data_IF_375702418116
#
_entry.id   IF_375702418116
#
_cell.length_a   1.000
_cell.length_b   1.000
_cell.length_c   1.000
_cell.angle_alpha   90.00
_cell.angle_beta   90.00
_cell.angle_gamma   90.00
#
_symmetry.space_group_name_H-M   'P 1'
#
loop_
_entity.id
_entity.type
_entity.pdbx_description
1 polymer ?
#
# COMPACT_ATOMS: atom_id res chain seq x y z
N UNK A 1 17.21 -16.42 9.73
CA UNK A 1 18.13 -17.03 8.88
C UNK A 1 17.06 -17.97 8.00
N UNK A 2 17.19 -17.42 7.12
CA UNK A 2 15.89 -17.88 6.07
C UNK A 2 16.25 -18.91 4.51
N UNK A 3 15.70 -19.60 3.90
CA UNK A 3 16.62 -20.26 2.78
C UNK A 3 16.03 -19.36 1.77
N UNK A 4 15.57 -18.76 1.21
CA UNK A 4 15.44 -17.49 0.71
C UNK A 4 16.56 -16.26 0.39
N UNK A 5 16.80 -15.97 1.80
CA UNK A 5 17.86 -14.73 1.94
C UNK A 5 19.02 -15.10 1.87
N UNK A 6 19.78 -14.23 1.23
CA UNK A 6 21.18 -14.33 0.63
C UNK A 6 21.99 -13.89 1.29
N UNK A 7 23.26 -13.79 1.37
CA UNK A 7 24.45 -13.28 2.07
C UNK A 7 24.65 -12.07 2.40
N UNK A 8 23.72 -11.00 1.39
CA UNK A 8 23.21 -9.29 1.37
C UNK A 8 22.75 -9.29 2.27
N UNK A 9 21.63 -10.16 2.87
CA UNK A 9 20.39 -9.74 3.80
C UNK A 9 21.07 -9.60 4.76
N UNK A 10 20.90 -8.27 5.24
CA UNK A 10 21.33 -7.84 6.84
C UNK A 10 20.14 -7.06 7.52
N UNK A 11 19.88 -7.17 8.73
CA UNK A 11 19.06 -7.20 9.52
C UNK A 11 19.38 -5.86 10.18
N UNK A 12 18.88 -4.61 10.71
CA UNK A 12 19.50 -3.66 11.26
C UNK A 12 19.98 -3.87 12.80
N UNK A 13 19.74 -4.88 13.59
CA UNK A 13 20.46 -5.59 14.52
C UNK A 13 22.05 -5.60 14.03
N UNK A 14 22.01 -6.07 13.06
CA UNK A 14 23.06 -6.88 12.57
C UNK A 14 24.29 -5.91 12.11
N UNK A 15 23.81 -4.68 11.80
CA UNK A 15 24.87 -3.63 11.79
C UNK A 15 25.28 -3.08 13.21
N UNK A 16 24.77 -2.81 14.17
CA UNK A 16 25.35 -2.73 15.24
C UNK A 16 26.81 -2.91 15.53
N UNK A 17 26.63 -4.47 15.76
CA UNK A 17 27.21 -5.27 16.15
C UNK A 17 28.64 -5.08 15.52
N UNK A 18 28.79 -4.89 13.96
CA UNK A 18 29.86 -4.77 13.65
C UNK A 18 30.38 -3.84 13.31
N UNK A 19 30.26 -2.47 13.97
CA UNK A 19 31.26 -1.42 14.30
C UNK A 19 31.83 -1.45 15.49
N UNK A 20 32.06 -2.27 16.44
CA UNK A 20 32.86 -2.28 17.23
C UNK A 20 34.36 -2.85 17.28
N UNK A 21 34.87 -3.29 16.10
CA UNK A 21 35.89 -3.88 16.19
C UNK A 21 36.35 -4.27 14.73
N UNK A 22 36.92 -3.32 13.52
CA UNK A 22 37.97 -3.34 13.16
C UNK A 22 38.17 -2.92 11.97
N UNK A 23 39.80 -2.36 11.83
CA UNK A 23 40.17 -1.11 10.92
C UNK A 23 39.94 -1.58 8.80
N UNK A 24 38.50 -1.67 9.14
CA UNK A 24 37.56 -2.33 7.90
C UNK A 24 38.64 -1.27 6.65
N UNK A 25 38.71 -1.52 5.52
CA UNK A 25 39.65 -0.67 4.23
C UNK A 25 37.83 0.11 3.50
N UNK A 26 38.01 1.33 3.74
CA UNK A 26 36.72 2.39 3.53
C UNK A 26 36.02 1.35 2.02
N UNK A 27 36.84 1.43 1.22
CA UNK A 27 35.74 0.83 -0.54
C UNK A 27 35.51 -0.15 -0.53
N UNK A 28 35.94 -1.43 0.29
CA UNK A 28 35.43 -2.63 0.96
C UNK A 28 33.74 -2.48 1.63
N UNK A 29 33.91 -1.47 2.25
CA UNK A 29 32.69 -1.27 3.16
C UNK A 29 31.67 -0.36 2.22
N UNK A 30 32.06 -0.11 1.38
CA UNK A 30 31.10 1.11 0.29
C UNK A 30 30.56 0.42 -0.23
N UNK A 31 31.27 -1.11 -0.83
CA UNK A 31 30.87 -1.79 -2.36
C UNK A 31 29.77 -2.15 -1.28
N UNK A 32 30.15 -2.94 -0.20
CA UNK A 32 29.59 -3.96 0.71
C UNK A 32 28.10 -3.33 1.08
N UNK A 33 27.77 -1.86 1.98
CA UNK A 33 26.53 -1.22 2.07
C UNK A 33 25.55 -1.13 0.89
N UNK A 34 26.21 -0.67 -0.72
CA UNK A 34 25.27 -0.69 -1.89
C UNK A 34 24.97 -1.85 -2.16
N UNK A 35 25.36 -3.10 -1.68
CA UNK A 35 24.17 -4.35 -2.09
C UNK A 35 23.32 -5.18 -0.53
N UNK A 36 23.59 -4.64 0.35
CA UNK A 36 22.36 -4.79 1.52
C UNK A 36 21.26 -4.33 1.77
N UNK A 37 20.31 -5.34 1.28
CA UNK A 37 19.46 -5.56 1.13
C UNK A 37 18.32 -6.15 2.62
N UNK A 38 17.04 -5.12 2.97
CA UNK A 38 16.35 -5.55 4.30
C UNK A 38 16.18 -7.16 4.26
N UNK A 39 16.15 -7.43 5.31
CA UNK A 39 15.48 -8.99 5.24
C UNK A 39 13.74 -9.38 4.72
N UNK A 40 12.91 -7.94 5.11
CA UNK A 40 11.46 -7.90 4.39
C UNK A 40 11.57 -7.59 3.23
N UNK A 41 12.75 -6.54 2.23
CA UNK A 41 12.87 -6.55 1.02
C UNK A 41 12.81 -8.49 0.27
N UNK A 42 13.52 -9.01 0.84
CA UNK A 42 14.34 -10.15 0.06
C UNK A 42 13.10 -11.33 0.44
N UNK A 43 12.35 -10.90 1.76
CA UNK A 43 11.36 -12.15 1.64
C UNK A 43 10.16 -11.60 0.76
N UNK A 44 9.77 -10.36 0.28
CA UNK A 44 8.64 -9.82 -0.36
C UNK A 44 9.42 -10.45 -2.09
N UNK A 45 10.46 -10.00 -2.35
CA UNK A 45 10.92 -10.13 -3.91
C UNK A 45 11.48 -11.40 -4.05
N UNK A 46 12.25 -12.41 -3.27
CA UNK A 46 12.26 -13.71 -3.17
C UNK A 46 11.58 -14.91 -2.73
N UNK A 47 10.85 -14.55 -2.26
CA UNK A 47 9.85 -15.65 -1.29
C UNK A 47 8.39 -15.24 -1.97
N UNK A 48 7.57 -14.42 -1.58
CA UNK A 48 6.11 -13.96 -2.23
C UNK A 48 6.14 -14.12 -3.87
N UNK A 49 6.80 -13.13 -4.03
CA UNK A 49 6.91 -12.79 -5.29
C UNK A 49 7.62 -14.02 -6.28
N UNK A 50 9.14 -13.97 -6.14
CA UNK A 50 10.12 -15.04 -6.79
C UNK A 50 10.61 -14.12 -8.19
N UNK A 51 10.15 -12.64 -8.30
CA UNK A 51 10.56 -12.06 -9.59
C UNK A 51 11.37 -12.78 -10.64
N UNK A 52 11.65 -12.71 -11.44
CA UNK A 52 12.07 -13.24 -13.16
C UNK A 52 13.35 -11.96 -13.17
N UNK A 53 14.23 -12.50 -14.37
CA UNK A 53 15.19 -11.88 -14.34
C UNK A 53 15.06 -10.24 -15.21
N UNK A 54 13.49 -10.77 -15.87
CA UNK A 54 13.07 -9.65 -17.21
C UNK A 54 11.95 -9.80 -17.54
N UNK A 55 10.91 -8.56 -18.02
CA UNK A 55 9.64 -8.58 -18.17
C UNK A 55 9.38 -9.45 -19.79
N UNK A 56 10.03 -9.98 -20.14
CA UNK A 56 10.05 -10.99 -21.26
C UNK A 56 10.08 -12.47 -20.90
N UNK A 57 10.56 -12.17 -19.72
CA UNK A 57 10.48 -14.29 -19.06
C UNK A 57 9.68 -14.04 -17.91
N UNK A 58 8.30 -14.66 -18.21
CA UNK A 58 7.27 -14.37 -17.11
C UNK A 58 7.37 -15.34 -15.86
N UNK A 59 8.66 -15.98 -15.95
CA UNK A 59 8.58 -17.56 -15.12
C UNK A 59 7.79 -18.56 -15.08
N UNK A 60 7.54 -19.11 -13.64
CA UNK A 60 6.78 -19.78 -13.35
C UNK A 60 5.53 -19.37 -12.43
N UNK A 61 4.53 -19.69 -12.85
CA UNK A 61 3.41 -19.50 -12.05
C UNK A 61 3.20 -20.09 -10.13
N UNK A 62 3.14 -19.06 -9.27
CA UNK A 62 3.45 -19.39 -8.25
C UNK A 62 1.75 -19.46 -7.52
N UNK A 63 1.96 -20.72 -7.58
CA UNK A 63 0.76 -21.72 -6.75
C UNK A 63 0.21 -21.21 -5.91
N UNK A 64 0.54 -20.76 -4.57
CA UNK A 64 0.24 -20.12 -3.35
C UNK A 64 -0.37 -18.70 -3.79
N UNK A 65 0.21 -18.09 -4.40
CA UNK A 65 -0.58 -16.39 -5.10
C UNK A 65 -1.82 -17.29 -5.85
N UNK A 66 -1.66 -18.16 -6.82
CA UNK A 66 -3.15 -18.69 -7.04
C UNK A 66 -4.17 -19.03 -6.53
N UNK A 67 -3.43 -19.75 -5.24
CA UNK A 67 -4.53 -19.73 -4.42
C UNK A 67 -4.52 -19.00 -3.61
N UNK A 68 -4.53 -17.72 -2.95
CA UNK A 68 -4.89 -16.76 -2.54
C UNK A 68 -5.37 -15.47 -3.77
N UNK A 69 -5.30 -15.82 -4.85
CA UNK A 69 -6.30 -14.71 -6.02
C UNK A 69 -7.54 -15.37 -6.03
N UNK A 70 -7.78 -17.45 -6.48
CA UNK A 70 -8.68 -17.91 -6.63
C UNK A 70 -9.66 -17.95 -5.22
N UNK A 71 -9.06 -17.64 -3.58
CA UNK A 71 -9.85 -17.72 -2.56
C UNK A 71 -10.44 -16.10 -2.78
N UNK A 72 -9.53 -15.00 -3.46
CA UNK A 72 -10.52 -13.63 -3.27
C UNK A 72 -11.38 -13.52 -4.43
N UNK A 73 -10.93 -14.48 -5.45
CA UNK A 73 -12.46 -14.67 -6.28
C UNK A 73 -13.52 -15.09 -5.97
N UNK A 74 -13.43 -15.96 -4.92
CA UNK A 74 -14.70 -16.87 -4.45
C UNK A 74 -14.91 -15.99 -3.57
N UNK A 75 -14.83 -15.16 -2.36
CA UNK A 75 -15.10 -14.14 -1.73
C UNK A 75 -15.39 -13.13 -2.46
N UNK A 76 -15.50 -12.64 -3.73
CA UNK A 76 -15.74 -11.16 -4.35
C UNK A 76 -17.20 -11.76 -4.92
N UNK A 77 -17.22 -13.53 -5.58
CA UNK A 77 -18.41 -13.84 -5.97
C UNK A 77 -19.76 -14.32 -4.80
N UNK A 78 -19.46 -14.50 -3.39
CA UNK A 78 -20.20 -14.78 -2.79
C UNK A 78 -20.69 -13.21 -1.97
N UNK A 79 -19.50 -12.16 -2.02
CA UNK A 79 -20.39 -10.99 -2.08
C UNK A 79 -21.24 -10.49 -2.84
N UNK A 80 -21.34 -10.73 -4.47
CA UNK A 80 -21.86 -10.43 -5.45
C UNK A 80 -22.84 -11.18 -5.81
N UNK A 81 -23.20 -12.19 -5.24
CA UNK A 81 -24.00 -13.62 -5.39
C UNK A 81 -25.54 -12.85 -5.51
N UNK A 82 -26.16 -12.54 -4.21
CA UNK A 82 -27.43 -11.73 -4.06
C UNK A 82 -27.03 -10.12 -4.30
N UNK A 83 -26.16 -9.85 -5.28
CA UNK A 83 -25.82 -8.15 -6.14
C UNK A 83 -26.28 -7.44 -4.57
N UNK A 84 -26.76 -6.17 -4.88
CA UNK A 84 -26.46 -5.15 -3.62
C UNK A 84 -26.99 -5.38 -2.49
N UNK A 85 -28.30 -6.39 -2.22
CA UNK A 85 -28.09 -6.71 -1.08
C UNK A 85 -27.43 -7.42 0.30
N UNK A 86 -26.75 -7.99 -0.59
CA UNK A 86 -26.06 -9.22 -0.06
C UNK A 86 -24.43 -7.59 0.29
N UNK A 87 -23.84 -7.12 -1.12
CA UNK A 87 -22.77 -6.44 -1.19
C UNK A 87 -23.05 -5.46 0.30
N UNK A 88 -24.05 -5.17 0.30
CA UNK A 88 -24.37 -3.86 1.03
C UNK A 88 -24.22 -4.10 2.91
N UNK A 89 -24.86 -5.80 2.83
CA UNK A 89 -24.07 -6.09 4.42
C UNK A 89 -22.47 -5.84 4.11
N UNK A 90 -21.84 -6.72 3.77
CA UNK A 90 -20.46 -7.10 3.90
C UNK A 90 -19.69 -5.59 4.20
N UNK A 91 -20.02 -4.39 2.96
CA UNK A 91 -19.95 -3.78 3.18
C UNK A 91 -19.80 -2.76 4.21
N UNK A 92 -20.53 -3.28 5.53
CA UNK A 92 -21.11 -2.62 6.87
C UNK A 92 -19.15 -2.85 7.24
N UNK A 93 -19.22 -3.71 7.30
CA UNK A 93 -17.40 -4.30 8.03
C UNK A 93 -15.94 -3.86 7.18
N UNK A 94 -15.98 -4.46 5.79
CA UNK A 94 -15.29 -3.94 4.80
C UNK A 94 -14.74 -2.34 4.39
N UNK A 95 -16.01 -1.67 4.84
CA UNK A 95 -15.47 -0.25 4.43
C UNK A 95 -15.24 0.49 5.98
N UNK A 96 -15.73 0.10 7.11
CA UNK A 96 -14.95 0.20 8.49
C UNK A 96 -13.90 -0.51 9.32
N UNK A 97 -14.12 -1.37 9.05
CA UNK A 97 -13.07 -2.14 9.49
C UNK A 97 -11.56 -1.36 9.23
N UNK A 98 -11.06 -0.91 8.03
CA UNK A 98 -10.14 -0.19 7.70
C UNK A 98 -9.76 0.99 8.64
N UNK A 99 -10.75 1.59 9.11
CA UNK A 99 -10.77 2.70 9.70
C UNK A 99 -10.05 2.55 11.23
N UNK A 100 -10.81 1.54 11.60
CA UNK A 100 -10.31 0.53 13.04
C UNK A 100 -9.12 0.63 13.08
N UNK A 101 -8.69 -0.32 12.14
CA UNK A 101 -7.06 -0.73 11.80
C UNK A 101 -5.82 0.59 11.79
N UNK A 102 -6.43 1.72 10.43
CA UNK A 102 -5.94 2.73 10.76
C UNK A 102 -5.76 3.31 12.24
N UNK A 103 -6.68 3.73 12.64
CA UNK A 103 -6.93 4.13 13.93
C UNK A 103 -5.66 3.66 14.99
N UNK A 104 -5.57 1.99 15.07
CA UNK A 104 -5.12 1.19 16.11
C UNK A 104 -3.58 1.84 15.68
N UNK A 105 -3.34 1.49 14.31
CA UNK A 105 -1.70 1.81 13.86
C UNK A 105 -1.17 3.14 13.91
N UNK A 106 -2.28 4.52 13.80
CA UNK A 106 -2.35 6.00 14.17
C UNK A 106 -2.01 6.43 15.57
N UNK A 107 -2.77 5.47 16.83
CA UNK A 107 -2.22 5.52 17.82
C UNK A 107 -0.65 5.06 18.62
N UNK A 108 -0.50 3.62 17.56
CA UNK A 108 0.61 2.75 17.47
C UNK A 108 1.79 3.94 17.04
N UNK A 109 1.76 4.44 16.20
CA UNK A 109 2.99 5.32 15.24
C UNK A 109 2.76 6.28 16.09
N UNK A 110 2.45 6.84 16.61
CA UNK A 110 2.63 8.43 17.32
C UNK A 110 3.58 8.04 19.11
N UNK A 111 2.61 7.07 19.55
CA UNK A 111 3.68 6.10 20.31
C UNK A 111 5.14 6.17 20.20
N UNK A 112 5.84 5.78 19.57
CA UNK A 112 6.91 5.09 18.87
C UNK A 112 8.07 6.84 18.68
N UNK A 113 9.02 6.47 19.36
CA UNK A 113 10.28 7.27 19.18
C UNK A 113 10.04 7.54 17.98
N UNK A 114 10.79 8.73 17.60
CA UNK A 114 10.83 9.28 16.49
C UNK A 114 9.89 9.64 15.29
N UNK A 115 8.45 9.32 16.05
CA UNK A 115 6.99 9.80 15.32
C UNK A 115 7.41 11.67 14.30
N UNK A 116 7.91 12.13 15.86
CA UNK A 116 7.70 13.21 15.02
C UNK A 116 8.35 14.15 14.31
N UNK A 117 9.59 13.18 13.62
CA UNK A 117 10.44 13.59 12.60
C UNK A 117 9.81 13.25 11.64
N UNK A 118 9.24 11.73 11.62
CA UNK A 118 8.51 11.47 10.17
C UNK A 118 7.00 12.54 9.82
N UNK A 119 6.18 12.64 10.95
CA UNK A 119 5.39 13.67 10.46
C UNK A 119 6.29 15.68 10.12
N UNK A 120 7.07 16.09 10.46
CA UNK A 120 7.53 16.79 10.50
C UNK A 120 7.84 16.95 8.98
N UNK A 121 8.65 15.46 8.33
CA UNK A 121 9.28 15.47 6.93
C UNK A 121 7.76 14.88 6.22
N UNK A 122 6.88 14.62 6.47
CA UNK A 122 5.44 14.68 5.94
C UNK A 122 4.64 15.77 5.43
N UNK A 123 4.76 16.71 7.12
CA UNK A 123 4.16 17.84 6.52
C UNK A 123 4.92 19.10 6.10
N UNK A 124 5.84 19.19 6.17
CA UNK A 124 7.43 20.15 5.44
C UNK A 124 6.69 20.68 4.52
N UNK A 125 5.71 22.15 3.90
CA UNK A 125 5.14 22.44 2.72
C UNK A 125 6.52 22.49 2.23
N UNK A 126 6.66 22.66 0.88
CA UNK A 126 7.91 22.63 -0.06
C UNK A 126 7.11 23.79 -0.96
N UNK A 127 6.92 25.05 -0.93
CA UNK A 127 5.91 26.02 -1.91
C UNK A 127 6.76 26.29 -3.42
N UNK A 128 8.42 26.16 -3.37
CA UNK A 128 8.28 26.36 -4.87
C UNK A 128 8.32 25.31 -5.45
N UNK A 129 7.83 23.77 -5.21
CA UNK A 129 7.12 22.49 -5.92
C UNK A 129 5.73 23.05 -6.19
N UNK A 130 4.89 23.61 -5.63
CA UNK A 130 3.72 24.04 -6.22
C UNK A 130 3.71 24.91 -7.88
N UNK A 131 4.71 25.56 -8.19
CA UNK A 131 5.35 25.99 -9.63
C UNK A 131 5.16 25.45 -10.79
N UNK A 132 5.54 24.41 -10.17
CA UNK A 132 5.90 22.76 -11.24
C UNK A 132 4.70 22.66 -11.71
N UNK A 133 4.28 22.43 -12.59
CA UNK A 133 2.99 21.73 -13.17
C UNK A 133 2.73 20.54 -13.40
N UNK A 134 3.93 19.67 -13.00
CA UNK A 134 3.80 18.01 -13.09
C UNK A 134 3.08 17.85 -11.72
N UNK A 135 3.55 18.54 -10.77
CA UNK A 135 2.47 18.29 -9.20
C UNK A 135 1.37 18.23 -9.03
N UNK A 136 0.52 19.45 -10.16
CA UNK A 136 -0.91 20.11 -10.35
C UNK A 136 -1.40 18.71 -11.30
N UNK A 137 -0.64 18.17 -11.97
CA UNK A 137 -0.81 16.89 -13.05
C UNK A 137 -1.20 15.18 -11.72
N UNK A 138 -0.13 15.51 -10.99
CA UNK A 138 -0.20 14.74 -10.31
C UNK A 138 -1.00 14.54 -8.93
N UNK A 139 -1.15 15.51 -8.61
CA UNK A 139 -2.55 15.86 -7.71
C UNK A 139 -3.95 15.76 -8.38
N UNK A 140 -4.41 15.78 -9.80
CA UNK A 140 -5.57 15.67 -10.41
C UNK A 140 -5.50 14.75 -10.19
N UNK A 141 -4.65 13.59 -11.20
CA UNK A 141 -4.74 12.21 -11.23
C UNK A 141 -4.94 11.72 -9.86
N UNK A 142 -4.21 11.87 -8.84
CA UNK A 142 -4.44 11.18 -7.62
C UNK A 142 -5.64 11.24 -7.30
N UNK A 143 -6.69 12.53 -7.43
CA UNK A 143 -7.82 12.73 -6.71
C UNK A 143 -8.94 12.10 -8.02
N UNK A 144 -8.82 12.05 -9.15
CA UNK A 144 -9.44 11.40 -9.97
C UNK A 144 -9.35 9.97 -9.85
N UNK A 145 -8.25 9.06 -9.55
CA UNK A 145 -8.60 7.86 -9.59
C UNK A 145 -8.67 7.41 -8.42
N UNK A 146 -8.78 8.01 -7.07
CA UNK A 146 -9.44 7.78 -6.03
C UNK A 146 -10.81 7.85 -5.90
N UNK A 147 -11.50 8.74 -6.37
CA UNK A 147 -12.82 9.14 -6.43
C UNK A 147 -13.36 8.03 -7.33
N UNK A 148 -12.48 7.44 -8.39
CA UNK A 148 -13.34 6.88 -9.61
C UNK A 148 -14.64 7.37 -9.74
N UNK A 149 -14.20 8.78 -10.60
CA UNK A 149 -15.55 9.51 -11.11
C UNK A 149 -15.80 8.40 -12.60
N UNK A 150 -16.71 8.35 -13.09
CA UNK A 150 -17.17 8.68 -14.26
C UNK A 150 -16.49 6.63 -14.90
N UNK A 151 -16.56 5.76 -13.98
CA UNK A 151 -16.11 4.58 -13.87
C UNK A 151 -17.16 3.20 -13.78
N UNK A 152 -18.48 3.46 -14.17
CA UNK A 152 -19.26 2.89 -14.40
C UNK A 152 -19.90 2.70 -12.27
N UNK A 153 -18.94 2.55 -12.00
CA UNK A 153 -19.75 2.42 -10.35
C UNK A 153 -19.96 2.82 -9.29
N UNK A 154 -19.75 4.55 -9.28
CA UNK A 154 -21.05 5.14 -8.59
C UNK A 154 -22.49 5.04 -9.13
N UNK A 155 -22.11 5.06 -10.81
CA UNK A 155 -23.45 5.37 -11.41
C UNK A 155 -24.11 3.68 -11.36
N UNK A 156 -23.93 2.96 -11.29
CA UNK A 156 -24.32 1.86 -11.04
C UNK A 156 -25.03 1.86 -9.42
N UNK A 157 -24.15 2.33 -8.75
CA UNK A 157 -24.96 2.20 -7.01
C UNK A 157 -26.00 3.38 -7.06
N UNK A 158 -25.67 4.56 -7.71
CA UNK A 158 -26.81 5.79 -8.25
C UNK A 158 -28.24 4.80 -8.03
N UNK A 159 -28.05 4.16 -9.36
CA UNK A 159 -29.31 3.29 -10.31
C UNK A 159 -30.22 2.67 -8.87
N UNK A 160 -29.74 2.13 -7.85
CA UNK A 160 -30.13 1.54 -6.92
C UNK A 160 -31.11 2.35 -5.86
N UNK A 161 -30.82 3.58 -6.39
CA UNK A 161 -31.04 4.63 -5.26
C UNK A 161 -32.36 5.19 -5.19
N UNK A 162 -32.88 5.30 -4.18
CA UNK A 162 -34.28 6.08 -4.28
C UNK A 162 -34.64 7.15 -5.19
N UNK A 163 -35.95 7.59 -6.02
CA UNK A 163 -35.76 8.18 -6.83
C UNK A 163 -36.10 9.70 -6.13
N UNK A 164 -36.41 10.07 -5.13
CA UNK A 164 -36.04 11.54 -4.26
C UNK A 164 -35.24 11.45 -3.50
N UNK A 165 -34.40 10.27 -3.49
CA UNK A 165 -32.89 10.91 -2.56
C UNK A 165 -32.16 11.81 -3.00
N UNK A 166 -31.43 12.49 -1.95
CA UNK A 166 -30.64 13.70 -2.04
C UNK A 166 -29.14 13.86 -2.56
N UNK A 167 -29.11 13.20 -4.00
CA UNK A 167 -27.94 12.27 -4.38
C UNK A 167 -26.77 13.60 -4.00
N UNK A 168 -27.24 15.10 -3.94
CA UNK A 168 -25.90 16.25 -3.70
C UNK A 168 -25.20 16.04 -2.31
N UNK A 169 -26.44 15.80 -1.41
CA UNK A 169 -25.49 15.68 -0.46
C UNK A 169 -25.07 14.75 -0.39
N UNK A 170 -25.42 13.31 -0.76
CA UNK A 170 -24.56 12.35 -0.56
C UNK A 170 -23.24 12.36 -1.23
N UNK A 171 -23.17 13.15 -2.25
CA UNK A 171 -21.89 13.24 -3.28
C UNK A 171 -20.72 14.36 -2.72
N UNK A 172 -21.20 15.11 -1.73
CA UNK A 172 -20.12 16.28 -1.07
C UNK A 172 -19.58 15.00 0.10
N UNK A 173 -20.84 14.20 1.14
CA UNK A 173 -20.33 13.40 1.89
C UNK A 173 -19.14 12.29 1.16
N UNK A 174 -19.37 11.42 0.58
CA UNK A 174 -18.53 10.82 -0.29
C UNK A 174 -17.26 11.65 -0.90
N UNK A 175 -17.40 13.06 -1.26
CA UNK A 175 -16.19 13.46 -1.73
C UNK A 175 -15.13 13.46 -0.43
N UNK A 176 -15.55 14.70 0.45
CA UNK A 176 -14.99 14.77 2.30
C UNK A 176 -14.38 13.32 2.64
N UNK A 177 -15.46 12.71 2.23
CA UNK A 177 -14.61 11.50 3.13
C UNK A 177 -13.57 10.62 2.61
N UNK A 178 -13.64 10.40 1.34
CA UNK A 178 -12.60 10.51 0.45
C UNK A 178 -10.74 10.87 0.50
N UNK A 179 -10.72 11.92 0.39
CA UNK A 179 -9.76 13.24 1.10
C UNK A 179 -9.18 12.98 2.37
#
# INVERSE_FOLDING_TARGET
>A
NNFWNTGNCTSVLDVTNSSMGSSVNITHIFNQTLKRTSPSEEYWRRYVLKLSNDIGNLGEVRLPLLGCLGVSWIVVFLCLIKSVKSSGKVVYFTATFPYLVLTILFVRGITLEGAVSGITYYLTPQWDKILDAKVWGDAASQIFYSLGCAWGGLITMASYNKFHNNCYRDSIIISITNC
#
